data_IF_793745510411
#
_entry.id   IF_793745510411
#
_cell.length_a   1.000
_cell.length_b   1.000
_cell.length_c   1.000
_cell.angle_alpha   90.00
_cell.angle_beta   90.00
_cell.angle_gamma   90.00
#
_symmetry.space_group_name_H-M   'P 1'
#
loop_
_entity.id
_entity.type
_entity.pdbx_description
1 polymer ?
#
# COMPACT_ATOMS: atom_id res chain seq x y z
N UNK A 1 -10.87 68.55 -8.96
CA UNK A 1 -12.12 68.14 -8.98
C UNK A 1 -12.40 67.06 -8.05
N UNK A 2 -13.39 67.07 -7.44
CA UNK A 2 -13.72 65.74 -6.46
C UNK A 2 -14.31 64.96 -6.84
N UNK A 3 -14.76 63.68 -6.77
CA UNK A 3 -15.32 62.56 -7.01
C UNK A 3 -14.71 61.09 -5.92
N UNK A 4 -15.27 61.07 -4.69
CA UNK A 4 -16.28 60.06 -4.19
C UNK A 4 -16.12 58.92 -4.77
N UNK A 5 -16.02 57.68 -3.61
CA UNK A 5 -15.86 56.71 -3.55
C UNK A 5 -17.23 56.04 -4.27
N UNK A 6 -17.47 54.84 -4.60
CA UNK A 6 -18.76 53.87 -3.86
C UNK A 6 -18.01 52.70 -3.21
N UNK A 7 -18.36 52.48 -1.66
CA UNK A 7 -18.02 51.24 -0.84
C UNK A 7 -19.47 50.01 -1.06
N UNK A 8 -19.64 49.77 -2.51
CA UNK A 8 -20.78 49.33 -2.44
C UNK A 8 -20.52 47.55 -2.77
N UNK A 9 -19.40 46.95 -3.07
CA UNK A 9 -18.93 45.72 -3.42
C UNK A 9 -18.65 44.38 -2.50
N UNK A 10 -18.12 45.01 -1.52
CA UNK A 10 -18.27 43.73 -0.52
C UNK A 10 -19.71 42.89 0.09
N UNK A 11 -20.34 43.44 0.07
CA UNK A 11 -21.83 42.86 0.95
C UNK A 11 -22.14 41.77 0.38
N UNK A 12 -22.18 41.89 -0.81
CA UNK A 12 -22.53 40.89 -2.25
C UNK A 12 -21.43 38.94 -1.90
N UNK A 13 -20.59 39.54 -1.80
CA UNK A 13 -19.55 38.38 -1.66
C UNK A 13 -19.66 37.63 -0.46
N UNK A 14 -19.85 38.07 0.61
CA UNK A 14 -19.85 37.53 1.85
C UNK A 14 -21.36 36.36 2.07
N UNK A 15 -22.87 37.15 1.61
CA UNK A 15 -23.54 36.46 1.37
C UNK A 15 -23.78 35.46 0.57
N UNK A 16 -22.74 35.64 -0.93
CA UNK A 16 -22.58 34.82 -2.01
C UNK A 16 -21.58 33.38 -1.09
N UNK A 17 -20.93 33.47 -0.37
CA UNK A 17 -19.83 32.59 0.27
C UNK A 17 -20.86 31.93 1.54
N UNK A 18 -21.93 32.43 2.10
CA UNK A 18 -22.71 31.72 2.92
C UNK A 18 -23.36 30.93 2.54
N UNK A 19 -24.12 31.18 1.73
CA UNK A 19 -25.15 30.33 0.80
C UNK A 19 -24.03 29.06 0.24
N UNK A 20 -22.84 29.04 -0.12
CA UNK A 20 -21.82 27.78 -0.29
C UNK A 20 -21.27 27.37 0.45
N UNK A 21 -21.42 28.02 1.57
CA UNK A 21 -20.82 26.92 3.12
C UNK A 21 -22.18 26.02 3.50
N UNK A 22 -23.56 26.69 3.52
CA UNK A 22 -24.70 25.82 3.31
C UNK A 22 -24.89 25.08 2.65
N UNK A 23 -25.19 24.91 1.13
CA UNK A 23 -25.00 24.34 0.53
C UNK A 23 -23.67 22.87 0.21
N UNK A 24 -22.78 23.06 0.94
CA UNK A 24 -21.33 22.08 1.01
C UNK A 24 -21.76 21.01 2.80
N UNK A 25 -23.38 22.06 3.05
CA UNK A 25 -23.64 20.89 4.28
C UNK A 25 -23.51 19.62 4.00
N UNK A 26 -22.64 18.88 3.49
CA UNK A 26 -22.55 17.27 3.21
C UNK A 26 -22.74 16.87 4.34
N UNK A 27 -24.23 15.78 4.34
CA UNK A 27 -24.81 15.41 5.34
C UNK A 27 -24.20 14.09 5.34
N UNK A 28 -23.55 13.98 6.55
CA UNK A 28 -22.34 13.18 6.83
C UNK A 28 -22.94 11.42 6.40
N UNK A 29 -22.76 10.99 5.71
CA UNK A 29 -23.20 9.65 5.79
C UNK A 29 -23.60 9.05 6.77
N UNK A 30 -24.59 8.47 7.05
CA UNK A 30 -25.01 7.48 8.21
C UNK A 30 -24.20 6.98 8.51
N UNK A 31 -23.37 7.58 10.38
CA UNK A 31 -22.53 6.93 10.90
C UNK A 31 -22.87 5.32 10.65
N UNK A 32 -21.97 4.49 9.89
CA UNK A 32 -22.48 2.93 9.81
C UNK A 32 -22.47 2.49 11.53
N UNK A 33 -23.36 2.20 11.37
CA UNK A 33 -23.83 1.44 12.73
C UNK A 33 -22.28 0.75 13.34
N UNK A 34 -21.90 1.31 14.28
CA UNK A 34 -20.30 0.87 14.71
C UNK A 34 -20.54 -0.79 15.33
N UNK A 35 -20.55 -2.04 14.78
CA UNK A 35 -20.72 -3.25 15.50
C UNK A 35 -20.35 -3.29 16.86
N UNK A 36 -21.45 -3.81 17.28
CA UNK A 36 -21.00 -4.24 18.66
C UNK A 36 -20.20 -5.01 19.24
N UNK A 37 -19.24 -4.47 20.36
CA UNK A 37 -18.11 -5.34 20.47
C UNK A 37 -18.45 -7.10 20.35
N UNK A 38 -19.75 -7.58 20.88
CA UNK A 38 -20.01 -8.94 20.53
C UNK A 38 -20.01 -9.23 19.05
N UNK A 39 -20.25 -8.39 18.27
CA UNK A 39 -20.19 -8.78 16.86
C UNK A 39 -19.18 -9.05 16.58
N UNK A 40 -18.21 -8.05 16.36
CA UNK A 40 -16.51 -7.99 16.50
C UNK A 40 -16.08 -9.30 16.95
N UNK A 41 -16.26 -10.03 18.27
CA UNK A 41 -15.75 -10.84 18.13
C UNK A 41 -16.16 -11.80 17.70
N UNK A 42 -17.84 -12.38 17.56
CA UNK A 42 -17.86 -13.20 17.19
C UNK A 42 -17.43 -13.70 15.75
N UNK A 43 -17.36 -12.17 14.73
CA UNK A 43 -16.18 -12.23 13.56
C UNK A 43 -15.21 -12.33 13.47
N UNK A 44 -14.53 -12.05 14.53
CA UNK A 44 -13.07 -13.00 14.61
C UNK A 44 -13.15 -14.13 15.09
N UNK A 45 -13.49 -15.10 15.74
CA UNK A 45 -13.69 -15.67 16.19
C UNK A 45 -14.02 -16.90 14.81
N UNK A 46 -14.87 -16.25 13.81
CA UNK A 46 -15.24 -16.74 12.72
C UNK A 46 -14.12 -16.87 12.12
N UNK A 47 -13.22 -15.78 11.57
CA UNK A 47 -12.12 -15.81 11.05
C UNK A 47 -10.67 -16.40 11.40
N UNK A 48 -10.78 -16.81 12.88
CA UNK A 48 -9.77 -17.42 13.15
C UNK A 48 -9.87 -19.06 13.06
N UNK A 49 -11.21 -19.44 13.06
CA UNK A 49 -11.66 -21.16 12.76
C UNK A 49 -11.40 -21.14 11.04
N UNK A 50 -11.83 -20.13 10.08
CA UNK A 50 -11.50 -20.21 8.78
C UNK A 50 -10.10 -20.21 8.65
N UNK A 51 -9.20 -19.98 9.61
CA UNK A 51 -7.54 -19.68 9.45
C UNK A 51 -6.98 -20.88 9.92
N UNK A 52 -7.41 -21.45 10.65
CA UNK A 52 -7.13 -22.69 11.32
C UNK A 52 -7.64 -23.76 10.60
N UNK A 53 -8.62 -23.61 9.90
CA UNK A 53 -9.69 -24.89 9.07
C UNK A 53 -8.25 -25.04 7.55
N UNK A 54 -7.55 -23.70 7.22
CA UNK A 54 -7.04 -23.43 6.16
C UNK A 54 -5.73 -24.68 6.14
N UNK A 55 -5.41 -25.47 5.31
CA UNK A 55 -4.58 -26.69 5.41
C UNK A 55 -3.21 -25.87 5.05
N UNK A 56 -2.10 -26.42 5.98
CA UNK A 56 -1.00 -25.51 5.68
C UNK A 56 -0.50 -26.36 4.32
N UNK A 57 -0.88 -25.20 3.35
CA UNK A 57 -0.09 -25.62 2.09
C UNK A 57 1.00 -24.91 2.28
N UNK A 58 1.69 -26.00 2.23
CA UNK A 58 3.71 -26.17 2.23
C UNK A 58 3.59 -25.20 0.54
N UNK A 59 4.09 -24.12 -0.08
CA UNK A 59 4.57 -24.20 -1.19
C UNK A 59 5.35 -25.00 -1.47
N UNK A 60 5.22 -25.15 -2.69
CA UNK A 60 6.28 -26.00 -3.47
C UNK A 60 7.48 -25.37 -3.04
N UNK A 61 8.77 -26.28 -2.25
CA UNK A 61 9.90 -26.22 -1.99
C UNK A 61 10.57 -26.59 -3.34
N UNK A 62 11.06 -25.04 -4.12
CA UNK A 62 12.66 -25.17 -4.53
C UNK A 62 13.38 -26.20 -3.70
N UNK A 63 13.94 -27.20 -4.55
CA UNK A 63 15.26 -28.32 -3.66
C UNK A 63 16.43 -27.30 -3.47
N UNK A 64 16.83 -27.85 -2.62
CA UNK A 64 18.57 -26.72 -1.96
C UNK A 64 19.48 -26.48 -3.58
N UNK A 65 19.67 -27.17 -4.09
CA UNK A 65 20.15 -27.34 -5.43
C UNK A 65 19.83 -26.24 -6.45
N UNK A 66 18.87 -26.15 -6.92
CA UNK A 66 18.21 -25.36 -7.49
C UNK A 66 17.70 -23.50 -6.49
N UNK A 67 17.85 -23.84 -6.18
CA UNK A 67 18.02 -22.51 -5.09
C UNK A 67 18.84 -21.96 -5.23
N UNK A 68 20.72 -22.85 -5.09
CA UNK A 68 21.71 -22.57 -4.82
C UNK A 68 21.99 -21.91 -6.26
N UNK A 69 21.80 -22.80 -7.24
CA UNK A 69 21.90 -22.95 -8.85
C UNK A 69 21.10 -21.46 -9.40
N UNK A 70 20.00 -21.10 -8.92
CA UNK A 70 18.99 -20.00 -9.54
C UNK A 70 19.80 -18.56 -8.75
N UNK A 71 20.52 -18.83 -7.41
CA UNK A 71 21.48 -17.60 -6.92
C UNK A 71 22.37 -17.16 -7.94
N UNK A 72 23.09 -18.58 -8.08
CA UNK A 72 24.61 -18.15 -8.62
C UNK A 72 24.05 -17.43 -10.15
N UNK A 73 23.58 -18.06 -10.95
CA UNK A 73 22.50 -17.22 -12.41
C UNK A 73 22.18 -15.74 -11.94
N UNK A 74 21.72 -15.57 -11.11
CA UNK A 74 21.09 -13.94 -10.65
C UNK A 74 22.35 -13.07 -10.27
N UNK A 75 23.31 -13.93 -9.70
CA UNK A 75 24.73 -13.09 -9.20
C UNK A 75 25.35 -13.04 -10.32
N UNK A 76 25.32 -13.71 -11.46
CA UNK A 76 25.86 -13.87 -12.98
C UNK A 76 25.76 -12.67 -13.59
N UNK A 77 23.81 -12.58 -13.53
CA UNK A 77 23.50 -11.35 -14.36
C UNK A 77 23.70 -10.18 -14.00
N UNK A 78 24.07 -10.02 -12.41
CA UNK A 78 24.19 -8.94 -12.07
C UNK A 78 25.45 -8.28 -11.88
N UNK A 79 26.26 -9.23 -11.88
CA UNK A 79 27.88 -8.81 -12.23
C UNK A 79 27.61 -7.95 -13.89
N UNK A 80 26.97 -8.96 -14.79
CA UNK A 80 26.99 -8.53 -15.99
C UNK A 80 25.94 -7.20 -16.01
N UNK A 81 24.96 -6.56 -15.64
CA UNK A 81 24.34 -5.05 -15.58
C UNK A 81 25.28 -4.52 -14.68
N UNK A 82 26.11 -5.00 -13.80
CA UNK A 82 26.75 -3.87 -13.16
C UNK A 82 27.90 -3.05 -13.84
N UNK A 83 28.07 -3.70 -14.88
CA UNK A 83 29.22 -3.48 -16.07
C UNK A 83 28.44 -1.84 -16.46
N UNK A 84 27.42 -2.11 -17.19
CA UNK A 84 26.89 -1.00 -17.64
C UNK A 84 25.81 -0.13 -17.19
N UNK A 85 25.42 -0.17 -15.90
CA UNK A 85 24.45 0.18 -15.38
C UNK A 85 25.34 0.70 -13.60
N UNK A 86 24.40 1.51 -12.50
CA UNK A 86 24.64 1.63 -11.43
C UNK A 86 23.56 0.93 -10.75
N UNK A 87 24.36 0.64 -9.57
CA UNK A 87 23.35 -0.23 -8.45
C UNK A 87 22.16 0.26 -8.06
N UNK A 88 21.49 1.76 -8.82
CA UNK A 88 20.36 2.04 -8.26
C UNK A 88 19.47 1.67 -9.48
N UNK A 89 20.07 1.16 -10.62
CA UNK A 89 19.01 0.70 -12.25
C UNK A 89 18.07 -0.35 -11.60
N UNK A 90 16.82 0.19 -12.05
CA UNK A 90 15.64 -0.96 -11.78
C UNK A 90 16.35 -2.55 -11.95
N UNK A 91 16.18 -3.09 -12.90
CA UNK A 91 16.93 -4.22 -13.35
C UNK A 91 17.53 -4.91 -11.98
N UNK A 92 18.93 -4.38 -11.32
CA UNK A 92 19.79 -4.62 -10.39
C UNK A 92 18.81 -4.80 -9.38
N UNK A 93 18.07 -3.70 -8.74
CA UNK A 93 17.34 -3.64 -7.69
C UNK A 93 15.95 -4.86 -7.88
N UNK A 94 15.72 -5.09 -8.68
CA UNK A 94 15.03 -6.52 -8.76
C UNK A 94 15.59 -7.47 -8.65
N UNK A 95 16.70 -7.86 -9.23
CA UNK A 95 17.67 -8.92 -8.91
C UNK A 95 17.88 -8.92 -7.41
N UNK A 96 18.52 -7.93 -6.85
CA UNK A 96 18.57 -8.51 -5.37
C UNK A 96 17.58 -8.18 -4.83
N UNK A 97 16.54 -8.01 -4.90
CA UNK A 97 15.19 -8.37 -4.26
C UNK A 97 14.82 -9.77 -4.47
N UNK A 98 15.13 -10.55 -5.77
CA UNK A 98 14.72 -11.90 -5.68
C UNK A 98 16.09 -12.97 -5.54
N UNK A 99 17.28 -12.22 -4.90
CA UNK A 99 18.12 -12.38 -4.05
C UNK A 99 18.14 -12.64 -2.78
N UNK A 100 17.40 -11.42 -2.23
CA UNK A 100 17.06 -11.61 -1.34
C UNK A 100 16.09 -12.56 -0.25
N UNK A 101 14.85 -13.16 -1.07
CA UNK A 101 13.83 -13.98 -1.11
C UNK A 101 14.56 -15.28 -1.64
N UNK A 102 15.46 -15.35 -2.19
CA UNK A 102 16.04 -16.97 -2.08
C UNK A 102 16.64 -17.38 -1.18
N UNK A 103 17.55 -16.48 -1.01
CA UNK A 103 18.57 -16.61 0.85
C UNK A 103 17.60 -16.77 1.92
N UNK A 104 16.78 -16.19 1.79
CA UNK A 104 15.19 -16.47 2.88
C UNK A 104 14.92 -18.03 2.90
N UNK A 105 14.77 -18.36 1.48
CA UNK A 105 13.89 -20.28 0.88
C UNK A 105 15.18 -20.75 1.68
N UNK A 106 16.46 -20.46 1.17
CA UNK A 106 17.79 -21.24 1.66
C UNK A 106 17.88 -21.68 3.17
N UNK A 107 17.68 -20.56 4.22
CA UNK A 107 17.86 -20.47 5.49
C UNK A 107 16.88 -21.06 6.24
N UNK A 108 15.13 -21.15 5.44
CA UNK A 108 14.10 -21.80 5.89
C UNK A 108 14.43 -23.44 5.77
N UNK A 109 15.89 -23.79 4.94
CA UNK A 109 16.10 -25.47 4.43
C UNK A 109 17.39 -26.10 5.03
N UNK A 110 17.64 -25.37 5.64
CA UNK A 110 19.12 -25.62 6.86
C UNK A 110 18.60 -25.72 7.94
#
# INVERSE_FOLDING_TARGET
>A
MSHTRPILSLSCLTVALAFALAACGTQAPPKADTPSQEQRLFDLERRMERLEARPAVQPPYRNKEEIQAHIKALEEERTQLLADYRAQHPAIKDIDRRLEILNVQLRMLE
#
